data_IF_448395633763
#
_entry.id   IF_448395633763
#
_cell.length_a   1.000
_cell.length_b   1.000
_cell.length_c   1.000
_cell.angle_alpha   90.00
_cell.angle_beta   90.00
_cell.angle_gamma   90.00
#
_symmetry.space_group_name_H-M   'P 1'
#
loop_
_entity.id
_entity.type
_entity.pdbx_description
1 polymer ?
#
# COMPACT_ATOMS: atom_id res chain seq x y z
N UNK A 1 6.86 1.16 -25.31
CA UNK A 1 7.59 0.85 -24.33
C UNK A 1 7.65 1.77 -23.13
N UNK A 2 6.78 2.17 -22.98
CA UNK A 2 6.49 3.45 -21.96
C UNK A 2 6.08 3.40 -20.08
N UNK A 3 5.16 2.52 -20.25
CA UNK A 3 4.17 2.21 -18.92
C UNK A 3 5.07 1.64 -17.65
N UNK A 4 6.46 0.97 -17.93
CA UNK A 4 7.15 0.22 -16.79
C UNK A 4 8.18 1.41 -15.90
N UNK A 5 8.64 2.61 -16.56
CA UNK A 5 8.74 3.74 -15.84
C UNK A 5 7.88 4.55 -15.18
N UNK A 6 6.17 4.69 -15.90
CA UNK A 6 5.93 5.98 -14.91
C UNK A 6 5.73 4.80 -13.48
N UNK A 7 5.51 3.28 -13.63
CA UNK A 7 4.61 2.94 -12.43
C UNK A 7 6.21 3.11 -11.23
N UNK A 8 7.28 2.91 -11.75
CA UNK A 8 8.35 2.94 -10.47
C UNK A 8 8.35 4.40 -10.28
N UNK A 9 7.77 5.07 -10.89
CA UNK A 9 8.29 7.08 -10.36
C UNK A 9 7.07 7.04 -9.19
N UNK A 10 5.80 5.99 -9.60
CA UNK A 10 4.32 6.77 -8.90
C UNK A 10 4.79 5.85 -7.58
N UNK A 11 4.84 4.71 -7.60
CA UNK A 11 5.09 4.01 -6.78
C UNK A 11 6.38 4.46 -5.89
N UNK A 12 7.04 5.16 -5.40
CA UNK A 12 8.14 5.81 -4.85
C UNK A 12 7.68 7.33 -4.22
N UNK A 13 6.62 8.08 -5.29
CA UNK A 13 6.01 8.72 -4.46
C UNK A 13 5.03 8.81 -3.21
N UNK A 14 3.89 7.58 -2.83
CA UNK A 14 3.64 7.08 -2.28
C UNK A 14 4.35 6.86 -0.94
N UNK A 15 5.26 5.29 -1.36
CA UNK A 15 6.19 4.99 0.07
C UNK A 15 6.95 6.37 0.77
N UNK A 16 7.76 7.35 0.01
CA UNK A 16 8.27 8.40 -0.28
C UNK A 16 7.38 9.10 1.05
N UNK A 17 6.33 9.72 1.05
CA UNK A 17 5.18 10.40 1.42
C UNK A 17 4.77 9.76 3.10
N UNK A 18 4.64 9.01 2.47
CA UNK A 18 4.10 8.05 3.56
C UNK A 18 5.11 7.22 4.45
N UNK A 19 6.02 7.30 4.70
CA UNK A 19 7.34 6.71 5.30
C UNK A 19 8.21 7.70 6.84
N UNK A 20 6.75 9.11 5.98
CA UNK A 20 7.04 10.12 7.33
C UNK A 20 6.53 9.80 8.24
N UNK A 21 5.62 8.90 8.31
CA UNK A 21 4.58 8.56 9.02
C UNK A 21 4.83 7.37 10.33
N UNK A 22 4.02 7.71 10.94
CA UNK A 22 3.68 6.09 11.91
C UNK A 22 3.22 5.21 11.24
N UNK A 23 3.14 3.81 11.19
CA UNK A 23 2.26 2.74 10.25
C UNK A 23 0.73 2.83 10.90
N UNK A 24 0.56 3.04 12.23
CA UNK A 24 -0.96 3.46 12.46
C UNK A 24 -1.51 4.28 11.79
N UNK A 25 -0.91 5.44 11.05
CA UNK A 25 -1.50 6.72 10.88
C UNK A 25 -1.45 6.48 9.45
N UNK A 26 -0.53 5.55 8.60
CA UNK A 26 -0.57 5.87 7.24
C UNK A 26 -1.85 5.38 6.26
N UNK A 27 -2.74 4.49 6.64
CA UNK A 27 -3.95 4.64 5.72
C UNK A 27 -5.19 5.65 6.21
N UNK A 28 -4.78 6.10 7.64
CA UNK A 28 -6.01 7.43 7.23
C UNK A 28 -5.18 8.43 6.70
N UNK A 29 -4.16 8.76 6.53
CA UNK A 29 -3.64 9.79 5.95
C UNK A 29 -3.96 9.69 4.69
N UNK A 30 -3.53 8.72 3.95
CA UNK A 30 -3.64 8.49 2.55
C UNK A 30 -5.26 8.04 2.34
N UNK A 31 -6.18 8.11 3.52
CA UNK A 31 -7.89 8.26 2.99
C UNK A 31 -8.37 9.97 3.05
N UNK A 32 -7.27 10.38 3.75
CA UNK A 32 -7.60 11.75 3.79
C UNK A 32 -7.37 12.30 2.25
N UNK A 33 -6.06 11.72 1.54
CA UNK A 33 -5.91 12.87 0.50
C UNK A 33 -7.25 12.07 -0.70
N UNK A 34 -7.62 10.69 -0.52
CA UNK A 34 -8.78 10.29 -1.90
C UNK A 34 -10.11 10.84 -1.22
N UNK A 35 -10.31 11.10 -0.42
CA UNK A 35 -11.30 11.68 0.03
C UNK A 35 -11.90 13.13 -0.52
N UNK A 36 -10.85 14.39 -0.02
CA UNK A 36 -10.79 15.52 -1.22
C UNK A 36 -11.05 14.93 -2.70
N UNK A 37 -10.58 14.28 -3.02
CA UNK A 37 -10.25 14.09 -4.34
C UNK A 37 -11.50 13.68 -4.66
N UNK A 38 -12.07 12.82 -4.20
CA UNK A 38 -13.78 11.90 -4.69
C UNK A 38 -14.82 12.78 -4.42
N UNK A 39 -14.28 14.49 -3.43
CA UNK A 39 -15.41 14.99 -3.10
C UNK A 39 -15.06 16.38 -4.02
N UNK A 40 -14.66 16.20 -5.13
CA UNK A 40 -13.91 17.37 -6.26
C UNK A 40 -13.19 17.56 -6.68
N UNK A 41 -11.82 17.73 -5.53
CA UNK A 41 -10.37 18.29 -6.18
C UNK A 41 -10.11 17.62 -7.40
N UNK A 42 -9.47 18.27 -8.60
CA UNK A 42 -9.28 18.30 -9.66
C UNK A 42 -7.27 18.46 -9.37
N UNK A 43 -6.91 19.46 -9.03
CA UNK A 43 -5.82 19.90 -9.18
C UNK A 43 -4.83 19.66 -7.72
N UNK A 44 -3.56 19.39 -7.67
CA UNK A 44 -2.67 19.29 -6.76
C UNK A 44 -3.08 20.20 -5.66
N UNK A 45 -2.86 21.40 -5.84
CA UNK A 45 -2.76 22.34 -5.00
C UNK A 45 -4.46 22.50 -4.41
N UNK A 46 -5.33 22.49 -4.87
CA UNK A 46 -6.74 21.77 -4.36
C UNK A 46 -6.72 20.71 -3.18
N UNK A 47 -6.25 19.57 -3.77
CA UNK A 47 -6.13 18.44 -2.80
C UNK A 47 -5.24 18.79 -1.83
N UNK A 48 -4.02 19.84 -1.70
CA UNK A 48 -2.89 20.20 -0.61
C UNK A 48 -4.28 21.22 0.39
N UNK A 49 -4.55 21.88 -0.13
CA UNK A 49 -5.43 23.03 0.13
C UNK A 49 -6.32 22.22 1.32
N UNK A 50 -7.17 21.36 0.42
CA UNK A 50 -8.21 20.56 1.07
C UNK A 50 -8.08 19.51 2.07
N UNK A 51 -6.75 19.13 2.42
CA UNK A 51 -6.11 18.07 3.47
C UNK A 51 -5.63 19.12 4.48
N UNK A 52 -5.34 20.28 4.30
CA UNK A 52 -4.23 21.29 5.15
C UNK A 52 -5.51 21.91 5.75
N UNK A 53 -6.69 22.21 5.02
CA UNK A 53 -7.77 22.82 5.79
C UNK A 53 -8.58 21.79 6.38
N UNK A 54 -8.50 20.71 6.38
CA UNK A 54 -9.13 19.85 6.80
C UNK A 54 -8.51 19.14 8.01
N UNK A 55 -7.00 19.40 7.97
CA UNK A 55 -6.34 19.09 9.22
C UNK A 55 -6.15 20.03 10.53
N UNK A 56 -6.12 21.09 10.15
CA UNK A 56 -6.61 22.53 10.98
C UNK A 56 -7.71 22.25 11.79
N UNK A 57 -8.62 21.82 10.99
CA UNK A 57 -10.28 21.72 11.69
C UNK A 57 -9.73 20.83 12.57
N UNK A 58 -9.45 19.80 12.35
CA UNK A 58 -9.66 18.36 13.21
C UNK A 58 -8.42 18.94 14.46
N UNK A 59 -7.14 19.25 14.20
CA UNK A 59 -6.16 19.70 15.49
C UNK A 59 -6.67 20.78 16.21
N UNK A 60 -7.74 21.31 16.16
CA UNK A 60 -8.25 22.47 16.99
C UNK A 60 -9.47 22.00 17.42
N UNK A 61 -10.23 21.13 17.24
CA UNK A 61 -11.02 19.99 17.63
C UNK A 61 -10.54 19.45 18.62
N UNK A 62 -9.63 18.52 18.50
CA UNK A 62 -8.89 17.53 19.53
C UNK A 62 -7.94 18.04 20.71
N UNK A 63 -7.64 19.59 20.18
CA UNK A 63 -7.03 20.39 21.24
C UNK A 63 -8.46 20.99 22.46
N UNK A 64 -9.69 21.06 21.62
CA UNK A 64 -10.88 21.55 22.31
C UNK A 64 -11.54 20.36 23.08
N UNK A 65 -11.16 19.45 22.60
CA UNK A 65 -11.88 18.09 23.39
C UNK A 65 -10.90 17.31 24.26
N UNK A 66 -9.50 18.05 24.28
CA UNK A 66 -8.68 17.57 25.20
C UNK A 66 -8.24 15.54 24.31
N UNK A 67 -8.10 15.85 23.38
CA UNK A 67 -7.52 14.63 22.67
C UNK A 67 -6.41 14.43 22.14
N UNK A 68 -5.56 13.99 23.08
CA UNK A 68 -3.99 14.44 22.09
C UNK A 68 -3.39 13.20 21.43
N UNK A 69 -4.44 12.12 21.12
CA UNK A 69 -4.20 11.14 20.01
C UNK A 69 -4.27 11.45 19.00
N UNK A 70 -5.10 12.53 18.72
CA UNK A 70 -5.82 13.38 17.21
C UNK A 70 -4.42 14.38 17.14
N UNK A 71 -4.63 15.16 18.11
CA UNK A 71 -3.49 16.25 18.41
C UNK A 71 -2.13 16.21 17.62
N UNK A 72 -1.63 14.97 18.16
CA UNK A 72 -0.32 14.61 17.76
C UNK A 72 -0.30 14.31 16.05
N UNK A 73 -1.18 13.67 16.07
CA UNK A 73 -1.55 12.93 14.60
C UNK A 73 -1.52 13.42 13.48
N UNK A 74 -2.63 14.68 13.79
CA UNK A 74 -3.41 16.39 12.79
C UNK A 74 -1.89 16.87 12.69
N UNK A 75 -1.39 17.32 14.01
CA UNK A 75 0.16 18.17 14.15
C UNK A 75 1.50 17.27 13.37
N UNK A 76 1.42 16.06 12.77
CA UNK A 76 2.55 15.66 12.20
C UNK A 76 2.12 15.74 11.07
N UNK A 77 1.03 15.46 10.31
CA UNK A 77 0.05 15.97 9.06
C UNK A 77 0.69 17.26 8.53
N UNK A 78 0.44 18.32 9.61
CA UNK A 78 0.43 19.93 8.99
C UNK A 78 1.96 19.57 8.98
N UNK A 79 2.80 19.20 9.97
CA UNK A 79 4.39 19.43 10.19
C UNK A 79 4.84 18.89 8.65
N UNK A 80 4.74 17.81 8.26
CA UNK A 80 5.31 16.82 7.56
C UNK A 80 4.59 17.97 5.89
N UNK A 81 3.15 18.40 5.91
CA UNK A 81 3.07 19.05 4.54
C UNK A 81 3.93 20.11 4.31
N UNK A 82 4.15 20.60 5.81
CA UNK A 82 4.96 22.02 5.68
C UNK A 82 6.13 21.93 5.46
N UNK A 83 7.01 20.88 5.87
CA UNK A 83 8.32 20.36 5.40
C UNK A 83 8.84 19.88 4.71
N UNK A 84 7.99 19.04 4.37
CA UNK A 84 7.98 18.00 2.58
C UNK A 84 7.29 18.99 1.85
N UNK A 85 7.14 19.63 1.18
CA UNK A 85 6.16 19.83 0.41
C UNK A 85 6.44 19.12 -1.14
N UNK A 86 7.48 19.17 -1.63
CA UNK A 86 7.82 17.83 -2.79
C UNK A 86 7.43 16.86 -2.35
N UNK A 87 7.22 16.21 -1.62
CA UNK A 87 6.81 15.03 -1.25
C UNK A 87 5.55 15.10 -0.73
N UNK A 88 4.68 16.04 -0.42
CA UNK A 88 3.66 15.82 -0.31
C UNK A 88 2.85 16.20 -1.74
N UNK A 89 3.49 16.78 -2.79
CA UNK A 89 2.73 17.36 -4.02
C UNK A 89 2.92 16.56 -4.57
N UNK A 90 4.03 15.36 -4.67
CA UNK A 90 4.25 14.39 -5.47
C UNK A 90 3.09 13.45 -4.78
N UNK A 91 2.93 13.16 -3.71
CA UNK A 91 1.81 12.60 -3.23
C UNK A 91 0.38 12.70 -3.98
N UNK A 92 -0.05 14.11 -3.67
CA UNK A 92 -1.31 14.60 -3.58
C UNK A 92 -1.42 14.21 -5.93
N UNK A 93 0.05 14.44 -6.63
CA UNK A 93 -0.11 13.73 -7.88
C UNK A 93 -0.45 12.35 -7.94
N UNK A 94 0.48 11.69 -7.49
CA UNK A 94 -0.36 10.09 -7.70
C UNK A 94 -0.98 9.97 -6.99
N UNK A 95 -2.23 10.69 -5.85
CA UNK A 95 -3.31 10.05 -5.66
C UNK A 95 -4.72 10.53 -6.83
N UNK A 96 -4.43 11.67 -7.50
CA UNK A 96 -5.21 12.41 -8.37
C UNK A 96 -4.81 11.45 -9.80
N UNK A 97 -3.76 10.84 -9.91
CA UNK A 97 -3.28 10.26 -11.28
C UNK A 97 -4.10 8.54 -10.39
N UNK A 98 -3.96 7.62 -9.56
CA UNK A 98 -4.55 6.75 -9.12
C UNK A 98 -5.89 6.88 -9.58
N UNK A 99 -6.51 7.51 -9.42
CA UNK A 99 -8.00 8.00 -9.05
C UNK A 99 -8.24 8.45 -10.48
N UNK A 100 -8.16 8.54 -11.00
CA UNK A 100 -8.64 9.10 -12.58
C UNK A 100 -8.35 6.89 -13.80
N UNK A 101 -7.85 6.14 -12.55
CA UNK A 101 -7.49 4.54 -13.15
C UNK A 101 -8.36 3.90 -13.24
N UNK A 102 -8.87 3.44 -14.41
CA UNK A 102 -10.04 2.46 -14.97
C UNK A 102 -10.18 1.22 -13.42
N UNK A 103 -11.14 1.02 -13.15
CA UNK A 103 -11.45 0.59 -11.97
C UNK A 103 -11.22 -0.89 -12.23
N UNK A 104 -10.75 -1.40 -13.96
CA UNK A 104 -10.19 -2.83 -13.91
C UNK A 104 -8.38 -2.73 -13.60
N UNK A 105 -8.15 -1.54 -14.13
CA UNK A 105 -6.88 -1.50 -13.47
C UNK A 105 -6.36 -1.51 -12.48
N UNK A 106 -7.50 -0.50 -11.38
CA UNK A 106 -7.54 -0.83 -9.82
C UNK A 106 -7.13 -2.25 -9.17
N UNK A 107 -7.74 -3.05 -9.89
CA UNK A 107 -8.45 -4.19 -9.67
C UNK A 107 -7.46 -4.93 -9.81
N UNK A 108 -6.69 -5.14 -10.98
CA UNK A 108 -5.70 -6.22 -11.47
C UNK A 108 -4.31 -5.38 -10.63
N UNK A 109 -4.44 -4.37 -10.09
CA UNK A 109 -3.78 -3.78 -8.95
C UNK A 109 -3.39 -4.52 -7.76
N UNK A 110 -4.93 -4.33 -7.35
CA UNK A 110 -4.85 -5.07 -6.12
C UNK A 110 -4.81 -6.42 -6.31
N UNK A 111 -5.31 -7.13 -7.33
CA UNK A 111 -4.85 -8.56 -6.75
C UNK A 111 -3.52 -9.34 -6.75
N UNK A 112 -2.93 -7.90 -7.97
CA UNK A 112 -1.18 -8.22 -8.25
C UNK A 112 -1.24 -8.10 -6.80
N UNK A 113 -1.06 -7.23 -5.81
CA UNK A 113 -0.40 -6.90 -4.62
C UNK A 113 -0.98 -7.87 -3.76
N UNK A 114 -2.34 -8.49 -3.42
CA UNK A 114 -2.64 -9.53 -2.88
C UNK A 114 -2.00 -10.80 -3.48
N UNK A 115 -1.60 -10.97 -4.37
CA UNK A 115 -0.71 -12.08 -4.37
C UNK A 115 0.67 -11.74 -3.73
N UNK A 116 1.56 -10.83 -3.74
CA UNK A 116 2.90 -10.70 -3.36
C UNK A 116 2.68 -10.88 -1.89
N UNK A 117 1.68 -10.05 -1.41
CA UNK A 117 1.87 -10.38 0.12
C UNK A 117 1.15 -11.54 0.45
N UNK A 118 0.55 -12.52 0.26
CA UNK A 118 -0.16 -14.21 0.08
C UNK A 118 1.78 -14.42 0.22
N UNK A 119 2.17 -14.78 -0.91
CA UNK A 119 3.08 -15.12 -0.90
C UNK A 119 4.11 -15.03 -0.33
N UNK A 120 4.58 -13.68 -0.45
CA UNK A 120 5.59 -13.28 1.23
C UNK A 120 5.34 -14.02 2.71
N UNK A 121 3.72 -14.03 2.71
CA UNK A 121 3.62 -14.61 4.07
C UNK A 121 3.31 -15.88 3.90
N UNK A 122 3.44 -16.57 3.01
CA UNK A 122 3.50 -18.14 2.95
C UNK A 122 5.09 -18.82 2.58
N UNK A 123 5.95 -17.70 2.22
CA UNK A 123 6.94 -18.06 2.29
C UNK A 123 7.71 -17.80 3.70
N UNK A 124 7.50 -16.95 4.96
CA UNK A 124 7.61 -16.83 5.89
C UNK A 124 7.38 -17.51 6.68
N UNK A 125 6.63 -18.76 6.35
CA UNK A 125 5.85 -19.54 7.29
C UNK A 125 6.58 -21.18 6.78
N UNK A 126 6.47 -21.94 8.00
CA UNK A 126 7.80 -23.26 7.63
C UNK A 126 6.28 -24.21 6.91
N UNK A 127 7.02 -24.96 6.17
CA UNK A 127 5.70 -26.04 5.04
C UNK A 127 4.98 -26.77 5.95
N UNK A 128 3.91 -26.93 5.70
CA UNK A 128 3.32 -28.17 6.44
C UNK A 128 3.42 -29.56 6.32
N UNK A 129 2.96 -30.46 7.51
CA UNK A 129 3.53 -32.05 7.45
C UNK A 129 3.11 -32.46 6.25
N UNK A 130 1.45 -32.05 5.95
CA UNK A 130 0.78 -32.53 4.74
C UNK A 130 1.32 -32.34 3.41
N UNK A 131 2.52 -30.49 3.20
CA UNK A 131 2.83 -30.63 2.08
C UNK A 131 3.99 -31.29 1.59
N UNK A 132 4.80 -31.73 3.34
CA UNK A 132 6.33 -32.44 2.61
C UNK A 132 5.79 -34.20 2.75
N UNK A 133 5.02 -34.46 3.14
CA UNK A 133 4.44 -36.19 2.83
C UNK A 133 3.41 -35.78 1.23
N UNK A 134 2.99 -34.94 1.02
CA UNK A 134 2.52 -34.91 -0.17
C UNK A 134 3.35 -35.01 -1.47
N UNK A 135 4.53 -34.07 -0.93
CA UNK A 135 5.79 -34.37 -1.80
C UNK A 135 6.90 -34.87 -1.92
N UNK A 136 7.42 -35.76 -0.99
CA UNK A 136 7.77 -37.49 -0.88
C UNK A 136 6.65 -38.33 -1.55
N UNK A 137 5.26 -38.16 -1.35
CA UNK A 137 4.62 -38.75 -2.27
C UNK A 137 4.63 -38.68 -4.58
N UNK A 138 5.18 -37.88 -4.47
CA UNK A 138 5.51 -36.93 -5.47
C UNK A 138 6.55 -37.02 -6.20
N UNK A 139 7.67 -37.81 -4.56
CA UNK A 139 8.98 -38.68 -5.19
C UNK A 139 9.97 -37.55 -5.26
N UNK A 140 9.29 -36.02 -4.55
CA UNK A 140 10.29 -34.80 -4.20
C UNK A 140 11.48 -35.33 -2.97
N UNK A 141 12.75 -35.80 -2.88
CA UNK A 141 13.18 -36.09 -1.50
C UNK A 141 14.26 -34.73 -1.11
N UNK A 142 14.28 -33.49 -1.83
CA UNK A 142 15.56 -32.18 -1.31
C UNK A 142 14.06 -31.62 0.04
N UNK A 143 15.07 -30.30 0.35
CA UNK A 143 14.61 -29.99 1.37
C UNK A 143 13.81 -29.00 1.25
N UNK A 144 11.96 -28.58 1.76
CA UNK A 144 11.20 -27.96 1.93
C UNK A 144 11.18 -26.82 2.71
N UNK A 145 11.92 -25.52 2.17
CA UNK A 145 12.09 -24.26 3.37
C UNK A 145 10.71 -23.65 3.47
N UNK A 146 9.87 -23.49 2.88
CA UNK A 146 8.64 -22.79 3.35
C UNK A 146 7.56 -23.52 2.65
N UNK A 147 6.30 -22.99 3.17
CA UNK A 147 4.71 -23.32 2.29
C UNK A 147 4.86 -22.63 1.40
N UNK A 148 5.13 -21.77 0.61
CA UNK A 148 5.25 -21.25 -0.65
C UNK A 148 6.15 -21.85 -2.02
N UNK A 149 7.05 -22.13 -1.38
CA UNK A 149 8.27 -23.54 -1.98
C UNK A 149 7.77 -24.88 -1.62
N UNK A 150 6.79 -25.22 -0.76
CA UNK A 150 6.09 -26.40 -1.39
C UNK A 150 5.20 -26.16 -2.06
N UNK A 151 4.19 -25.08 -2.23
CA UNK A 151 3.69 -25.21 -3.42
C UNK A 151 4.21 -24.95 -4.25
N UNK A 152 5.26 -24.37 -4.77
CA UNK A 152 5.70 -24.28 -5.85
C UNK A 152 6.49 -25.75 -6.84
N UNK A 153 6.60 -26.40 -5.80
CA UNK A 153 7.12 -27.70 -6.04
C UNK A 153 6.38 -28.68 -6.43
N UNK A 154 4.74 -28.74 -5.62
CA UNK A 154 3.83 -29.23 -6.01
C UNK A 154 3.19 -28.89 -7.01
N UNK A 155 3.27 -27.75 -7.79
CA UNK A 155 2.60 -26.98 -8.91
C UNK A 155 3.52 -27.70 -10.21
N UNK A 156 4.93 -27.83 -10.05
CA UNK A 156 6.01 -28.35 -10.71
C UNK A 156 5.67 -29.38 -11.25
N UNK A 157 5.67 -30.40 -10.19
CA UNK A 157 5.55 -31.65 -9.90
C UNK A 157 4.26 -32.47 -10.58
N UNK A 158 2.96 -31.74 -10.34
CA UNK A 158 1.81 -32.05 -11.35
C UNK A 158 1.44 -31.50 -12.27
N UNK A 159 2.20 -30.91 -12.79
CA UNK A 159 2.43 -30.45 -13.96
C UNK A 159 1.12 -28.95 -14.36
N UNK A 160 0.84 -28.72 -13.00
CA UNK A 160 -0.35 -27.68 -13.18
C UNK A 160 0.46 -25.99 -13.40
N UNK A 161 1.20 -25.85 -14.23
CA UNK A 161 2.14 -24.89 -13.84
C UNK A 161 2.37 -24.21 -15.26
N UNK A 162 1.35 -24.58 -16.24
CA UNK A 162 1.65 -23.84 -17.54
C UNK A 162 -0.95 -23.47 -17.66
N UNK A 163 -0.53 -22.96 -17.24
CA UNK A 163 -1.91 -22.06 -18.07
C UNK A 163 -1.90 -20.80 -17.44
#
# INVERSE_FOLDING_TARGET
>A
MIILKQDSVRSNAKDNFLSLFPNKHKSHISNIFFEVIRNGAKTVDEVLFHVITKAVIKLQAARQYNDPYNEVKFGLILRNLNNNQKQAQAFALYCLTWESLPKEIKEADKNKRAGYYRAKYLDAQPATDKQRLYLKKLGWTGAVISKQHASRLIDRLTGGGNK
#
